data_IF_496399422782
#
_entry.id   IF_496399422782
#
_cell.length_a   1.000
_cell.length_b   1.000
_cell.length_c   1.000
_cell.angle_alpha   90.00
_cell.angle_beta   90.00
_cell.angle_gamma   90.00
#
_symmetry.space_group_name_H-M   'P 1'
#
loop_
_entity.id
_entity.type
_entity.pdbx_description
1 polymer ?
#
# COMPACT_ATOMS: atom_id res chain seq x y z
N UNK A 1 -20.27 -7.20 -11.69
CA UNK A 1 -20.01 -6.34 -10.83
C UNK A 1 -20.93 -4.67 -11.40
N UNK A 2 -20.98 -3.92 -10.56
CA UNK A 2 -22.16 -2.18 -10.89
C UNK A 2 -21.00 -1.65 -12.42
N UNK A 3 -20.09 -1.71 -12.80
CA UNK A 3 -18.95 -1.38 -14.20
C UNK A 3 -19.17 -2.97 -14.88
N UNK A 4 -19.78 -3.48 -14.65
CA UNK A 4 -19.96 -4.95 -15.75
C UNK A 4 -18.82 -6.15 -16.01
N UNK A 5 -17.61 -5.85 -15.02
CA UNK A 5 -16.74 -6.93 -14.99
C UNK A 5 -17.50 -8.15 -14.24
N UNK A 6 -16.98 -9.30 -14.85
CA UNK A 6 -17.43 -10.63 -14.26
C UNK A 6 -17.15 -10.84 -12.90
N UNK A 7 -17.91 -10.85 -11.78
CA UNK A 7 -17.44 -11.84 -10.32
C UNK A 7 -16.24 -12.57 -10.21
N UNK A 8 -15.86 -13.14 -10.82
CA UNK A 8 -14.81 -13.94 -11.16
C UNK A 8 -13.57 -13.66 -11.58
N UNK A 9 -13.32 -12.28 -11.71
CA UNK A 9 -12.06 -11.62 -12.16
C UNK A 9 -12.22 -10.12 -11.14
N UNK A 10 -12.78 -10.01 -10.25
CA UNK A 10 -12.42 -9.20 -9.06
C UNK A 10 -12.12 -10.42 -7.70
N UNK A 11 -11.35 -9.49 -7.28
CA UNK A 11 -10.89 -10.14 -5.88
C UNK A 11 -10.31 -8.96 -4.83
N UNK A 12 -11.09 -9.29 -3.79
CA UNK A 12 -11.70 -8.75 -2.61
C UNK A 12 -10.82 -8.82 -1.78
N UNK A 13 -10.32 -7.93 -1.03
CA UNK A 13 -9.13 -8.56 0.21
C UNK A 13 -8.79 -7.50 1.22
N UNK A 14 -8.52 -8.35 2.42
CA UNK A 14 -8.14 -7.21 3.40
C UNK A 14 -6.47 -7.24 3.23
N UNK A 15 -5.85 -6.77 5.08
CA UNK A 15 -4.57 -6.34 4.90
C UNK A 15 -3.71 -7.60 5.22
N UNK A 16 -2.75 -8.06 5.01
CA UNK A 16 -1.67 -9.05 5.24
C UNK A 16 -2.23 -10.59 4.53
N UNK A 17 -3.19 -10.04 3.54
CA UNK A 17 -3.62 -10.90 2.42
C UNK A 17 -2.50 -11.26 1.55
N UNK A 18 -2.42 -12.29 0.53
CA UNK A 18 -1.42 -12.84 -0.54
C UNK A 18 -2.77 -13.26 -1.63
N UNK A 19 -2.69 -12.76 -2.87
CA UNK A 19 -2.83 -13.32 -3.97
C UNK A 19 -1.96 -13.96 -4.92
N UNK A 20 -1.97 -15.00 -5.31
CA UNK A 20 -1.08 -15.99 -6.17
C UNK A 20 -1.38 -15.02 -7.50
N UNK A 21 -0.43 -14.73 -8.23
CA UNK A 21 -0.53 -14.32 -9.87
C UNK A 21 0.28 -15.49 -10.65
N UNK A 22 0.12 -15.56 -11.34
CA UNK A 22 0.46 -16.29 -12.69
C UNK A 22 2.27 -16.19 -12.81
N UNK A 23 2.83 -17.08 -13.02
CA UNK A 23 4.17 -17.34 -13.43
C UNK A 23 4.87 -16.83 -12.34
N UNK A 24 5.01 -17.43 -11.38
CA UNK A 24 5.22 -16.97 -9.64
C UNK A 24 5.47 -15.89 -8.97
N UNK A 25 4.90 -14.84 -9.81
CA UNK A 25 4.43 -13.71 -9.18
C UNK A 25 3.23 -13.77 -7.77
N UNK A 26 3.54 -12.46 -6.72
CA UNK A 26 2.49 -13.38 -5.90
C UNK A 26 2.28 -11.65 -5.33
N UNK A 27 0.87 -10.88 -5.38
CA UNK A 27 0.73 -9.74 -4.79
C UNK A 27 0.81 -10.36 -2.99
N UNK A 28 0.72 -9.29 -2.28
CA UNK A 28 0.49 -8.98 -0.66
C UNK A 28 -0.03 -7.67 -0.50
N UNK A 29 -1.66 -7.49 0.05
CA UNK A 29 -2.19 -6.61 0.79
C UNK A 29 -1.17 -6.38 2.18
N UNK A 30 -1.08 -4.97 1.90
CA UNK A 30 -0.57 -4.37 3.36
C UNK A 30 -1.28 -2.93 3.88
N UNK A 31 -1.10 -2.67 5.34
CA UNK A 31 -1.76 -1.28 5.79
C UNK A 31 -0.81 -0.13 5.04
N UNK A 32 -1.71 0.66 4.72
CA UNK A 32 -1.49 2.42 4.41
C UNK A 32 -2.45 3.09 5.77
N UNK A 33 -1.99 4.05 5.89
CA UNK A 33 -2.96 5.15 7.14
C UNK A 33 -3.34 6.21 6.17
N UNK A 34 -4.61 5.72 5.43
CA UNK A 34 -5.46 6.69 4.82
C UNK A 34 -6.67 6.42 4.98
N UNK A 35 -7.96 6.99 3.85
CA UNK A 35 -9.22 6.39 3.97
C UNK A 35 -9.74 6.27 2.60
N UNK A 36 -11.10 6.31 2.51
CA UNK A 36 -11.87 5.88 1.01
C UNK A 36 -12.98 6.96 1.51
N UNK A 37 -12.86 7.40 0.27
CA UNK A 37 -14.60 8.47 -0.07
C UNK A 37 -14.78 8.62 -1.08
N UNK A 38 -16.12 8.96 -1.53
CA UNK A 38 -16.86 8.94 -2.63
C UNK A 38 -18.40 9.98 -2.32
N UNK A 39 -18.46 11.22 -2.93
CA UNK A 39 -19.73 11.87 -2.70
C UNK A 39 -19.49 12.43 -1.11
N UNK A 40 -20.97 12.12 -0.80
CA UNK A 40 -20.71 12.32 0.99
C UNK A 40 -20.62 11.37 1.24
N UNK A 41 -20.43 10.07 1.07
CA UNK A 41 -20.02 8.83 1.92
C UNK A 41 -18.53 8.73 1.98
N UNK A 42 -17.97 8.32 3.12
CA UNK A 42 -16.39 7.82 3.64
C UNK A 42 -16.29 6.51 4.45
N UNK A 43 -15.23 5.80 3.71
CA UNK A 43 -14.32 4.76 4.80
C UNK A 43 -15.78 3.60 4.32
N UNK A 44 -16.29 3.69 3.07
CA UNK A 44 -17.02 2.53 3.02
C UNK A 44 -16.10 1.26 1.62
N UNK A 45 -14.67 1.86 1.73
CA UNK A 45 -13.65 0.82 1.20
C UNK A 45 -12.52 0.68 1.76
N UNK A 46 -11.89 -0.05 1.82
CA UNK A 46 -10.57 -0.42 2.42
C UNK A 46 -9.37 0.11 1.52
N UNK A 47 -8.52 0.45 2.80
CA UNK A 47 -7.37 1.69 1.70
C UNK A 47 -5.97 0.23 1.93
N UNK A 48 -5.39 0.38 1.02
CA UNK A 48 -4.20 -0.99 1.02
C UNK A 48 -2.81 -0.25 0.37
N UNK A 49 -1.41 -0.65 1.20
CA UNK A 49 -0.83 -0.66 -0.16
C UNK A 49 -0.33 -2.02 -0.54
N UNK A 50 0.50 -2.20 -1.51
CA UNK A 50 0.95 -3.02 -1.84
C UNK A 50 2.26 -3.90 -1.86
N UNK A 51 3.05 -5.18 -1.64
CA UNK A 51 3.76 -5.69 -2.01
C UNK A 51 3.75 -6.63 -3.18
N UNK A 52 4.59 -6.06 -4.16
CA UNK A 52 4.40 -7.23 -5.72
C UNK A 52 5.64 -7.99 -5.19
N UNK A 53 5.87 -9.80 -5.04
CA UNK A 53 6.89 -10.43 -5.12
C UNK A 53 6.74 -11.15 -6.66
N UNK A 54 7.65 -10.83 -7.53
CA UNK A 54 8.34 -11.48 -9.01
C UNK A 54 9.09 -12.56 -8.58
N UNK A 55 9.72 -13.54 -9.41
CA UNK A 55 10.85 -14.26 -9.56
C UNK A 55 12.19 -13.82 -8.63
N UNK A 56 12.40 -12.89 -8.78
CA UNK A 56 13.69 -11.87 -8.78
C UNK A 56 13.61 -10.80 -7.86
N UNK A 57 12.03 -10.20 -7.71
CA UNK A 57 12.33 -8.72 -6.98
C UNK A 57 11.04 -8.95 -5.93
N UNK A 58 11.30 -7.76 -4.96
CA UNK A 58 10.05 -7.64 -4.02
C UNK A 58 9.91 -6.17 -4.05
N UNK A 59 8.62 -5.18 -5.05
CA UNK A 59 8.29 -3.96 -5.01
C UNK A 59 7.30 -3.61 -4.02
N UNK A 60 7.58 -2.49 -3.13
CA UNK A 60 6.47 -1.81 -2.13
C UNK A 60 5.56 -0.67 -3.51
N UNK A 61 4.72 -0.84 -3.06
CA UNK A 61 3.51 0.39 -3.66
C UNK A 61 2.92 1.01 -2.81
N UNK A 62 3.35 1.85 -2.18
CA UNK A 62 2.68 2.83 -1.19
C UNK A 62 1.24 3.32 -0.86
N UNK A 63 0.75 3.50 -2.39
CA UNK A 63 -0.21 4.17 -2.30
C UNK A 63 -0.31 5.66 -1.46
N UNK A 64 -1.34 6.94 -0.94
CA UNK A 64 -1.58 7.65 -0.15
C UNK A 64 -1.39 7.30 0.88
N UNK A 65 -0.39 7.87 1.80
CA UNK A 65 -0.36 6.87 3.52
C UNK A 65 0.23 8.19 4.33
N UNK A 66 -0.56 8.31 5.38
CA UNK A 66 0.53 9.21 6.34
C UNK A 66 1.72 8.09 7.00
N UNK A 67 2.74 8.79 7.66
CA UNK A 67 3.69 8.21 8.34
C UNK A 67 3.35 7.24 10.09
N UNK A 68 3.41 6.30 9.85
CA UNK A 68 3.23 5.37 11.14
C UNK A 68 4.17 4.11 11.08
N UNK A 69 3.94 3.56 12.34
CA UNK A 69 4.98 2.12 12.50
C UNK A 69 4.84 1.28 11.32
N UNK A 70 3.92 1.06 10.82
CA UNK A 70 3.30 0.33 9.61
C UNK A 70 4.45 0.00 8.83
N UNK A 71 4.82 1.45 7.97
CA UNK A 71 6.38 0.73 7.38
C UNK A 71 7.66 -0.09 7.83
N UNK A 72 8.03 0.20 8.77
CA UNK A 72 8.70 -0.40 9.65
C UNK A 72 8.45 -2.25 9.76
N UNK A 73 7.03 -2.07 10.35
CA UNK A 73 6.16 -3.73 10.39
C UNK A 73 6.38 -4.52 9.00
N UNK A 74 5.87 -3.37 7.78
CA UNK A 74 6.32 -4.26 6.31
C UNK A 74 7.97 -4.54 6.06
N UNK A 75 8.87 -3.53 6.44
CA UNK A 75 10.04 -3.96 5.95
C UNK A 75 10.49 -5.04 6.93
N UNK A 76 10.05 -5.50 8.32
CA UNK A 76 10.67 -6.20 8.64
C UNK A 76 9.75 -7.38 8.35
N UNK A 77 8.77 -7.74 8.16
CA UNK A 77 7.78 -8.81 7.27
C UNK A 77 8.15 -9.37 5.78
N UNK A 78 8.18 -8.29 5.25
CA UNK A 78 8.53 -8.63 3.80
C UNK A 78 9.95 -8.65 3.40
N UNK A 79 10.83 -8.01 4.00
CA UNK A 79 12.54 -7.84 3.66
C UNK A 79 13.12 -8.71 3.20
N UNK A 80 14.00 -8.88 2.59
CA UNK A 80 14.54 -7.09 1.88
C UNK A 80 13.50 -6.81 0.89
N UNK A 81 13.19 -5.74 0.72
CA UNK A 81 12.47 -5.43 -0.20
C UNK A 81 13.35 -4.19 -1.62
N UNK A 82 13.68 -4.54 -2.77
CA UNK A 82 14.41 -4.23 -3.45
C UNK A 82 13.87 -2.94 -4.20
N UNK A 83 12.56 -2.09 -3.95
CA UNK A 83 12.32 -0.70 -4.56
C UNK A 83 10.95 -0.45 -3.85
N UNK A 84 10.95 0.89 -3.14
CA UNK A 84 9.54 1.43 -3.22
C UNK A 84 9.46 2.41 -3.49
N UNK A 85 8.16 2.42 -4.08
CA UNK A 85 7.79 3.91 -4.65
C UNK A 85 6.49 4.05 -3.60
N UNK A 86 6.82 5.28 -3.36
CA UNK A 86 6.11 6.06 -2.16
C UNK A 86 5.89 7.82 -2.39
N UNK A 87 4.54 7.76 -2.21
CA UNK A 87 4.17 8.93 -2.79
C UNK A 87 4.60 10.12 -2.06
N UNK A 88 4.88 11.21 -2.67
CA UNK A 88 5.85 12.66 -2.18
C UNK A 88 4.75 13.97 -2.27
N UNK A 89 3.89 13.90 -2.37
CA UNK A 89 2.71 15.25 -2.87
C UNK A 89 1.67 15.42 -1.97
N UNK A 90 0.88 16.32 -1.88
CA UNK A 90 0.00 16.75 -1.20
C UNK A 90 0.28 16.97 0.41
N UNK A 91 1.56 17.29 0.57
CA UNK A 91 1.94 17.19 1.91
C UNK A 91 1.15 18.61 2.92
N UNK A 92 0.60 18.41 4.23
CA UNK A 92 0.25 19.78 4.90
C UNK A 92 -0.01 19.22 6.42
N UNK A 93 0.18 20.04 7.05
CA UNK A 93 0.01 19.79 8.52
C UNK A 93 -1.80 19.36 8.70
N UNK A 94 -2.36 19.85 7.77
CA UNK A 94 -3.94 19.61 8.53
C UNK A 94 -4.41 18.38 7.89
N UNK A 95 -3.52 17.77 7.65
CA UNK A 95 -3.76 15.68 6.81
C UNK A 95 -2.34 14.88 6.72
N UNK A 96 -1.35 15.60 7.97
CA UNK A 96 -0.29 14.37 8.00
C UNK A 96 -0.45 13.21 8.20
N UNK A 97 -1.44 12.72 8.65
CA UNK A 97 -2.29 10.97 9.18
C UNK A 97 -2.38 10.64 8.12
N UNK A 98 -2.63 11.39 6.52
CA UNK A 98 -3.34 10.32 5.76
C UNK A 98 -2.06 11.18 4.54
N UNK A 99 -0.97 11.95 4.83
CA UNK A 99 0.20 12.07 3.70
C UNK A 99 1.31 12.54 4.22
N UNK A 100 2.30 11.88 3.78
CA UNK A 100 3.28 12.13 4.63
C UNK A 100 4.44 13.40 3.83
N UNK A 101 4.73 14.18 4.77
CA UNK A 101 5.87 15.14 4.67
C UNK A 101 6.95 15.24 4.33
N UNK A 102 7.79 15.43 3.15
CA UNK A 102 8.84 14.98 2.35
C UNK A 102 10.06 14.26 2.72
N UNK A 103 10.44 14.88 4.25
CA UNK A 103 11.44 14.07 5.28
C UNK A 103 10.77 12.77 5.64
N UNK A 104 9.01 12.37 5.60
CA UNK A 104 9.03 11.40 6.15
C UNK A 104 9.19 9.83 5.74
N UNK A 105 9.05 10.16 4.20
CA UNK A 105 8.91 9.84 3.07
C UNK A 105 10.12 9.02 2.95
N UNK A 106 11.62 9.57 3.23
CA UNK A 106 13.07 9.59 3.50
C UNK A 106 13.10 8.37 4.33
N UNK A 107 12.62 8.57 5.78
CA UNK A 107 12.04 7.59 6.77
C UNK A 107 11.27 6.31 6.50
N UNK A 108 10.20 6.70 5.82
CA UNK A 108 9.41 5.61 5.27
C UNK A 108 9.93 4.63 4.18
N UNK A 109 11.12 4.94 3.55
CA UNK A 109 11.81 4.05 2.54
C UNK A 109 13.30 3.47 3.45
N UNK A 110 13.35 3.85 4.53
CA UNK A 110 14.32 3.58 5.26
C UNK A 110 13.83 2.48 6.39
N UNK A 111 12.59 1.99 7.07
CA UNK A 111 11.78 1.62 7.88
C UNK A 111 11.59 0.18 6.60
N UNK A 112 11.25 0.60 5.85
CA UNK A 112 11.04 -0.45 4.58
C UNK A 112 12.15 -1.27 3.85
N UNK A 113 13.19 -0.43 4.72
CA UNK A 113 15.11 -1.36 4.43
C UNK A 113 14.49 -1.47 2.90
N UNK A 114 14.30 -0.68 1.61
CA UNK A 114 14.59 -0.35 0.31
C UNK A 114 15.47 0.23 -0.12
#
# INVERSE_FOLDING_TARGET
EHWGFAAGNIIEKDWYEKVDLDSGFALYTAPARHFSGRSLSRNNTLWLSYLLQTATLKIYLGGDSGYDTHFAEIGEKFGPIDLAILENGQYNKAWQYIHMHPHEVLKAAQDLKA
#
